data_IF_574931633126
#
_entry.id   IF_574931633126
#
_cell.length_a   1.000
_cell.length_b   1.000
_cell.length_c   1.000
_cell.angle_alpha   90.00
_cell.angle_beta   90.00
_cell.angle_gamma   90.00
#
_symmetry.space_group_name_H-M   'P 1'
#
loop_
_entity.id
_entity.type
_entity.pdbx_description
1 polymer ?
#
# COMPACT_ATOMS: atom_id res chain seq x y z
N UNK A 1 -6.20 6.57 -18.18
CA UNK A 1 -6.15 7.92 -17.30
C UNK A 1 -5.29 8.95 -17.70
N UNK A 2 -5.39 9.99 -18.32
CA UNK A 2 -4.62 11.28 -18.49
C UNK A 2 -5.22 12.54 -18.06
N UNK A 3 -4.00 13.94 -17.63
CA UNK A 3 -4.53 15.04 -17.26
C UNK A 3 -5.07 14.60 -15.69
N UNK A 4 -4.26 13.79 -14.65
CA UNK A 4 -4.12 14.02 -13.47
C UNK A 4 -3.28 15.06 -12.82
N UNK A 5 -3.68 15.71 -11.96
CA UNK A 5 -3.19 16.83 -11.16
C UNK A 5 -3.28 16.86 -9.54
N UNK A 6 -2.69 17.19 -8.81
CA UNK A 6 -2.44 17.60 -7.06
C UNK A 6 -2.22 19.28 -6.79
N UNK A 7 -3.06 19.18 -5.55
CA UNK A 7 -2.36 20.18 -5.04
C UNK A 7 -1.97 20.03 -3.24
N UNK A 8 -0.97 20.87 -3.00
CA UNK A 8 -0.87 20.54 -1.68
C UNK A 8 -1.28 22.18 -0.87
N UNK A 9 -1.58 21.59 0.21
CA UNK A 9 -2.23 22.87 1.03
C UNK A 9 -1.53 22.48 2.65
N UNK A 10 -0.67 24.08 2.72
CA UNK A 10 -0.17 23.75 4.22
C UNK A 10 0.01 24.91 4.84
N UNK A 11 -0.32 25.48 6.07
CA UNK A 11 -0.06 27.01 6.49
C UNK A 11 -0.73 27.59 5.68
N UNK A 12 -1.17 27.67 5.22
CA UNK A 12 -2.44 28.84 4.22
C UNK A 12 -1.82 28.86 3.12
N UNK A 13 -0.97 28.15 2.57
CA UNK A 13 -0.19 27.80 1.47
C UNK A 13 -0.97 27.13 0.32
N UNK A 14 -1.38 27.50 -0.73
CA UNK A 14 -1.84 26.26 -1.91
C UNK A 14 -1.00 26.49 -2.88
N UNK A 15 -0.16 25.21 -3.31
CA UNK A 15 0.84 25.23 -4.09
C UNK A 15 0.12 25.37 -5.53
N UNK A 16 0.92 25.89 -6.35
CA UNK A 16 0.55 25.59 -7.99
C UNK A 16 -0.01 23.61 -7.99
N UNK A 17 -0.58 23.47 -9.48
CA UNK A 17 -0.99 22.08 -10.44
C UNK A 17 0.44 21.69 -10.80
N UNK A 18 0.33 19.99 -9.30
CA UNK A 18 1.21 19.19 -10.00
C UNK A 18 0.97 18.21 -10.15
N UNK A 19 1.78 18.00 -12.01
CA UNK A 19 0.72 16.80 -12.45
C UNK A 19 1.36 15.30 -11.94
N UNK A 20 0.45 14.52 -11.86
CA UNK A 20 0.71 13.24 -11.57
C UNK A 20 1.29 12.23 -12.58
N UNK A 21 1.92 11.99 -13.00
CA UNK A 21 2.56 11.09 -13.51
C UNK A 21 3.22 9.90 -13.40
N UNK A 22 3.11 9.62 -12.43
CA UNK A 22 2.64 8.24 -11.41
C UNK A 22 2.34 7.77 -10.65
N UNK A 23 1.77 7.16 -9.81
CA UNK A 23 1.06 6.53 -8.36
C UNK A 23 -0.30 6.76 -8.65
N UNK A 24 -0.85 6.90 -7.64
CA UNK A 24 -1.96 6.57 -7.26
C UNK A 24 -2.24 8.56 -6.61
N UNK A 25 -3.03 9.25 -6.70
CA UNK A 25 -3.75 10.42 -5.73
C UNK A 25 -3.98 10.37 -4.63
N UNK A 26 -3.02 11.20 -3.35
CA UNK A 26 -3.71 10.57 -1.79
C UNK A 26 -4.71 12.11 -1.89
N UNK A 27 -5.21 11.07 -0.84
CA UNK A 27 -6.65 11.92 -0.26
C UNK A 27 -8.00 11.71 -1.24
N UNK A 28 -7.65 10.77 -2.44
CA UNK A 28 -9.13 10.49 -3.16
C UNK A 28 -9.41 8.78 -2.42
N UNK A 29 -10.96 8.53 -2.43
CA UNK A 29 -11.27 7.78 -1.85
C UNK A 29 -11.27 6.40 -2.73
N UNK A 30 -10.88 6.45 -4.34
CA UNK A 30 -11.34 5.98 -5.07
C UNK A 30 -9.67 5.12 -5.30
N UNK A 31 -8.22 6.15 -4.75
CA UNK A 31 -6.94 5.86 -4.58
C UNK A 31 -6.78 4.32 -3.89
N UNK A 32 -7.42 4.79 -2.61
CA UNK A 32 -7.47 3.46 -1.41
C UNK A 32 -7.97 2.63 -1.93
N UNK A 33 -9.28 2.09 -2.49
CA UNK A 33 -9.14 1.33 -2.75
C UNK A 33 -8.69 0.56 -4.14
N UNK A 34 -8.21 1.05 -4.67
CA UNK A 34 -7.31 0.57 -5.82
C UNK A 34 -5.93 -0.03 -5.54
N UNK A 35 -5.79 1.24 -4.29
CA UNK A 35 -4.42 0.44 -3.73
C UNK A 35 -4.67 -0.99 -3.10
N UNK A 36 -5.14 -1.12 -2.38
CA UNK A 36 -6.08 -2.07 -1.43
C UNK A 36 -6.14 -3.37 -3.02
N UNK A 37 -6.91 -3.00 -3.74
CA UNK A 37 -6.99 -4.29 -4.91
C UNK A 37 -5.39 -4.63 -5.90
N UNK A 38 -5.01 -3.63 -6.00
CA UNK A 38 -3.22 -3.74 -6.40
C UNK A 38 -2.50 -4.65 -5.69
N UNK A 39 -2.39 -4.57 -4.23
CA UNK A 39 -1.47 -5.13 -3.49
C UNK A 39 -1.92 -6.62 -2.82
N UNK A 40 -3.44 -6.61 -2.96
CA UNK A 40 -3.73 -8.12 -2.59
C UNK A 40 -3.00 -9.20 -2.98
N UNK A 41 -2.61 -9.54 -4.12
CA UNK A 41 -1.66 -10.66 -4.43
C UNK A 41 -0.26 -10.65 -3.94
N UNK A 42 0.28 -9.38 -3.18
CA UNK A 42 1.28 -9.09 -2.18
C UNK A 42 0.82 -10.13 -1.03
N UNK A 43 -0.31 -9.90 -0.89
CA UNK A 43 -0.80 -10.42 0.78
C UNK A 43 -1.04 -12.34 0.75
N UNK A 44 -1.02 -12.83 -0.97
CA UNK A 44 -1.91 -14.46 -0.70
C UNK A 44 -0.51 -14.98 -0.81
N UNK A 45 1.37 -14.13 -0.60
CA UNK A 45 2.02 -15.18 -0.70
C UNK A 45 2.58 -16.53 0.38
N UNK A 46 1.49 -15.80 1.36
CA UNK A 46 1.83 -16.98 2.82
C UNK A 46 1.06 -17.85 2.29
N UNK A 47 -0.17 -18.09 1.31
CA UNK A 47 -0.59 -19.24 1.06
C UNK A 47 0.30 -20.80 0.39
N UNK A 48 0.98 -20.15 -0.23
CA UNK A 48 2.82 -21.33 -0.97
C UNK A 48 3.26 -22.03 0.20
N UNK A 49 3.05 -21.75 1.63
CA UNK A 49 3.84 -22.57 2.69
C UNK A 49 2.91 -22.95 3.96
N UNK A 50 1.53 -23.59 3.84
CA UNK A 50 1.21 -24.97 4.21
C UNK A 50 0.22 -23.88 5.71
N UNK A 51 0.37 -22.59 5.87
CA UNK A 51 0.32 -21.79 7.10
C UNK A 51 1.09 -21.70 8.07
N UNK A 52 2.28 -21.81 7.71
CA UNK A 52 3.44 -21.15 8.54
C UNK A 52 3.68 -19.75 9.03
N UNK A 53 3.25 -19.21 7.94
CA UNK A 53 3.87 -17.81 7.65
C UNK A 53 3.18 -16.39 7.54
N UNK A 54 1.83 -16.57 8.50
CA UNK A 54 0.95 -15.21 7.96
C UNK A 54 1.62 -14.00 7.93
N UNK A 55 0.89 -13.35 6.65
CA UNK A 55 0.78 -12.42 6.64
C UNK A 55 0.08 -11.17 6.42
N UNK A 56 0.12 -10.06 7.58
CA UNK A 56 -1.32 -9.05 7.47
C UNK A 56 -0.88 -7.95 6.93
N UNK A 57 -1.79 -7.40 5.89
CA UNK A 57 -1.74 -6.10 5.15
C UNK A 57 -2.46 -4.93 5.43
N UNK A 58 -2.32 -4.01 6.15
CA UNK A 58 -2.59 -2.58 6.19
C UNK A 58 -2.51 -1.38 5.44
N UNK A 59 -3.47 -1.52 4.71
CA UNK A 59 -3.27 0.53 3.79
C UNK A 59 -1.75 0.18 3.34
N UNK A 60 -1.09 0.60 4.33
CA UNK A 60 0.81 0.65 3.62
C UNK A 60 1.46 -0.39 4.23
N UNK A 61 1.01 -0.81 5.49
CA UNK A 61 1.82 -1.39 6.15
C UNK A 61 1.91 -3.21 6.05
N UNK A 62 2.86 -3.84 5.62
CA UNK A 62 2.94 -5.34 5.89
C UNK A 62 3.53 -5.44 6.69
N UNK A 63 3.11 -6.69 7.36
CA UNK A 63 3.84 -7.28 8.72
C UNK A 63 3.88 -8.73 8.29
N UNK A 64 4.96 -9.64 8.23
CA UNK A 64 5.64 -10.97 7.98
C UNK A 64 5.44 -11.50 9.30
N UNK A 65 5.08 -12.74 10.12
CA UNK A 65 5.38 -13.60 11.05
C UNK A 65 5.68 -14.66 10.53
N UNK A 66 6.70 -15.05 11.38
CA UNK A 66 7.40 -16.72 10.65
C UNK A 66 7.57 -17.39 12.06
N UNK A 67 6.90 -18.66 12.04
CA UNK A 67 7.24 -19.66 13.50
C UNK A 67 7.75 -20.30 12.96
N UNK A 68 9.03 -20.65 13.41
CA UNK A 68 9.88 -21.67 13.04
C UNK A 68 9.77 -22.64 13.85
N UNK A 69 10.22 -24.07 13.73
CA UNK A 69 9.54 -25.35 14.73
C UNK A 69 11.20 -25.42 15.23
N UNK A 70 11.88 -24.97 15.43
CA UNK A 70 12.88 -24.53 16.59
C UNK A 70 14.09 -23.41 16.87
N UNK A 71 14.00 -23.42 18.00
CA UNK A 71 15.15 -22.09 18.19
C UNK A 71 16.28 -22.60 18.15
N UNK A 72 17.61 -22.23 17.73
CA UNK A 72 18.73 -21.94 17.53
C UNK A 72 19.47 -21.34 18.12
N UNK A 73 20.09 -20.68 19.18
CA UNK A 73 20.98 -19.57 19.97
C UNK A 73 22.03 -19.69 19.33
#
# INVERSE_FOLDING_TARGET
LRGRRTKLSFDSYLSEWIPITNGIGQGDLLSMILYIIYNSDLVEIEKTNKGRERTLAWVNDATFIVVGDTFHK
#
